data_IF_654269585730
#
_entry.id   IF_654269585730
#
_cell.length_a   1.000
_cell.length_b   1.000
_cell.length_c   1.000
_cell.angle_alpha   90.00
_cell.angle_beta   90.00
_cell.angle_gamma   90.00
#
_symmetry.space_group_name_H-M   'P 1'
#
loop_
_entity.id
_entity.type
_entity.pdbx_description
1 polymer ?
#
# COMPACT_ATOMS: atom_id res chain seq x y z
N UNK A 1 26.76 1.06 3.30
CA UNK A 1 25.95 2.47 2.92
C UNK A 1 24.46 2.35 3.88
N UNK A 2 23.78 1.43 3.24
CA UNK A 2 22.25 1.87 3.70
C UNK A 2 21.73 1.27 5.17
N UNK A 3 23.12 0.88 6.21
CA UNK A 3 22.26 0.72 7.42
C UNK A 3 23.12 1.97 8.16
N UNK A 4 24.10 2.65 7.86
CA UNK A 4 24.56 4.23 7.74
C UNK A 4 23.74 4.96 7.79
N UNK A 5 22.97 4.98 6.33
CA UNK A 5 21.79 5.57 6.19
C UNK A 5 20.79 5.91 7.64
N UNK A 6 20.21 4.72 7.28
CA UNK A 6 19.38 4.21 8.36
C UNK A 6 19.49 4.35 10.19
N UNK A 7 21.04 4.07 10.57
CA UNK A 7 21.35 4.75 11.62
C UNK A 7 21.34 5.88 12.04
N UNK A 8 21.99 6.92 10.78
CA UNK A 8 21.56 8.38 11.02
C UNK A 8 20.49 8.24 10.75
N UNK A 9 19.70 8.21 10.27
CA UNK A 9 17.65 8.07 10.33
C UNK A 9 17.00 8.41 11.76
N UNK A 10 18.16 6.88 12.21
CA UNK A 10 17.20 6.92 13.75
C UNK A 10 17.99 7.90 14.95
N UNK A 11 18.85 8.13 14.63
CA UNK A 11 19.69 8.68 15.62
C UNK A 11 19.53 10.29 15.35
N UNK A 12 19.67 11.44 14.06
CA UNK A 12 19.49 12.61 14.04
C UNK A 12 18.54 12.84 13.21
N UNK A 13 17.22 11.77 12.78
CA UNK A 13 16.27 12.03 12.06
C UNK A 13 14.81 13.50 12.96
N UNK A 14 14.77 12.93 14.33
CA UNK A 14 14.07 13.56 14.48
C UNK A 14 14.83 15.52 14.70
N UNK A 15 15.89 15.30 14.98
CA UNK A 15 16.86 17.04 14.79
C UNK A 15 16.92 17.40 13.15
N UNK A 16 16.61 17.07 12.46
CA UNK A 16 17.12 16.75 11.04
C UNK A 16 15.50 17.59 10.38
N UNK A 17 14.54 16.93 10.75
CA UNK A 17 13.25 17.07 10.24
C UNK A 17 12.39 17.62 11.52
N UNK A 18 12.98 18.48 12.13
CA UNK A 18 12.40 19.40 13.59
C UNK A 18 11.00 19.25 13.77
N UNK A 19 10.71 17.99 13.55
CA UNK A 19 9.21 17.77 13.88
C UNK A 19 9.22 16.22 14.21
N UNK A 20 9.04 15.85 15.80
CA UNK A 20 8.41 14.11 15.70
C UNK A 20 7.52 13.51 14.93
N UNK A 21 6.72 14.37 14.49
CA UNK A 21 5.40 13.44 13.62
C UNK A 21 5.98 12.90 12.11
N UNK A 22 7.18 13.80 11.83
CA UNK A 22 7.87 13.42 10.58
C UNK A 22 8.76 12.38 10.93
N UNK A 23 9.23 12.50 11.96
CA UNK A 23 10.37 11.73 12.58
C UNK A 23 9.46 9.95 12.75
N UNK A 24 8.77 10.22 13.23
CA UNK A 24 7.79 9.25 13.64
C UNK A 24 7.29 8.63 12.25
N UNK A 25 7.18 9.40 11.08
CA UNK A 25 6.26 8.85 9.85
C UNK A 25 7.51 8.14 8.81
N UNK A 26 8.71 8.79 8.91
CA UNK A 26 10.67 8.70 8.32
C UNK A 26 10.42 7.21 8.96
N UNK A 27 10.67 6.45 10.02
CA UNK A 27 10.88 5.64 10.69
C UNK A 27 9.52 4.09 10.33
N UNK A 28 8.43 4.74 10.32
CA UNK A 28 7.35 3.67 9.36
C UNK A 28 7.51 3.86 8.61
N UNK A 29 7.98 4.74 7.12
CA UNK A 29 8.77 4.54 5.97
C UNK A 29 9.59 3.62 5.85
N UNK A 30 10.64 3.59 6.60
CA UNK A 30 11.73 2.67 6.67
C UNK A 30 11.24 1.50 6.86
N UNK A 31 9.91 0.91 7.80
CA UNK A 31 9.90 -0.14 8.24
C UNK A 31 8.81 -0.51 7.07
N UNK A 32 8.26 -0.15 6.37
CA UNK A 32 7.13 -0.46 5.31
C UNK A 32 8.40 -0.65 3.86
N UNK A 33 9.55 -0.25 4.02
CA UNK A 33 9.99 -0.26 2.68
C UNK A 33 10.75 -1.76 3.04
N UNK A 34 11.40 -1.81 4.02
CA UNK A 34 12.15 -3.14 4.05
C UNK A 34 11.16 -4.10 4.20
N UNK A 35 9.87 -3.95 4.75
CA UNK A 35 9.15 -5.51 4.74
C UNK A 35 8.24 -5.50 3.21
N UNK A 36 8.13 -4.83 2.53
CA UNK A 36 7.87 -4.57 0.93
C UNK A 36 9.22 -5.10 0.43
N UNK A 37 10.39 -4.47 0.31
CA UNK A 37 11.19 -5.70 -0.02
C UNK A 37 11.90 -6.90 0.49
N UNK A 38 11.84 -7.38 1.96
CA UNK A 38 11.70 -8.41 1.85
C UNK A 38 10.46 -9.70 1.78
N UNK A 39 9.22 -9.15 1.45
CA UNK A 39 8.71 -10.17 1.19
C UNK A 39 8.06 -10.10 0.05
N UNK A 40 8.79 -9.25 -1.11
CA UNK A 40 8.86 -9.33 -2.77
C UNK A 40 6.83 -8.72 -2.66
N UNK A 41 6.30 -7.91 -2.05
CA UNK A 41 5.02 -7.74 -2.23
C UNK A 41 5.17 -6.56 -2.96
N UNK A 42 3.94 -6.65 -4.10
CA UNK A 42 4.01 -5.19 -4.21
C UNK A 42 2.31 -5.66 -5.33
N UNK A 43 1.64 -4.61 -5.30
CA UNK A 43 0.71 -5.06 -5.80
C UNK A 43 0.13 -4.65 -8.00
N UNK A 44 1.18 -4.22 -8.54
CA UNK A 44 1.45 -4.41 -9.14
C UNK A 44 2.29 -5.59 -10.07
N UNK A 45 3.36 -6.19 -9.18
CA UNK A 45 3.52 -7.21 -8.94
C UNK A 45 2.53 -8.45 -9.10
N UNK A 46 1.31 -8.53 -8.44
CA UNK A 46 0.71 -9.51 -8.33
C UNK A 46 -0.07 -9.49 -9.69
N UNK A 47 -0.38 -8.09 -10.56
CA UNK A 47 -1.29 -7.86 -11.87
C UNK A 47 -0.28 -9.19 -12.67
N UNK A 48 1.00 -8.57 -12.71
CA UNK A 48 2.03 -8.85 -13.53
C UNK A 48 2.37 -10.08 -13.84
N UNK A 49 2.63 -10.73 -12.72
CA UNK A 49 2.83 -12.29 -12.45
C UNK A 49 1.43 -13.08 -12.73
N UNK A 50 0.03 -12.77 -12.40
CA UNK A 50 -1.06 -13.18 -13.20
C UNK A 50 -1.05 -13.20 -14.74
N UNK A 51 -0.64 -11.84 -14.84
CA UNK A 51 -0.58 -12.07 -16.62
C UNK A 51 0.60 -12.86 -17.46
N UNK A 52 1.51 -12.11 -16.94
CA UNK A 52 2.62 -13.00 -17.55
C UNK A 52 2.67 -14.56 -17.25
N UNK A 53 2.69 -15.19 -15.92
CA UNK A 53 3.19 -16.48 -15.20
C UNK A 53 1.55 -17.38 -15.12
N UNK A 54 0.85 -16.79 -15.40
CA UNK A 54 -0.85 -17.44 -14.34
C UNK A 54 -0.67 -17.68 -12.97
N UNK A 55 0.36 -17.04 -12.48
CA UNK A 55 0.21 -17.55 -10.64
C UNK A 55 -0.45 -16.27 -10.16
N UNK A 56 -1.39 -16.34 -9.78
CA UNK A 56 -2.09 -15.51 -8.88
C UNK A 56 -1.99 -15.49 -7.26
N UNK A 57 -1.12 -16.32 -6.99
CA UNK A 57 -0.64 -16.49 -5.42
C UNK A 57 -0.19 -15.21 -4.34
N UNK A 58 0.27 -14.17 -5.11
CA UNK A 58 0.40 -13.00 -4.74
C UNK A 58 -1.10 -12.21 -4.22
N UNK A 59 -1.66 -12.54 -5.58
CA UNK A 59 -3.31 -11.94 -5.60
C UNK A 59 -3.43 -11.81 -4.23
N UNK A 60 -3.46 -13.39 -4.23
CA UNK A 60 -4.50 -13.99 -2.76
C UNK A 60 -3.82 -13.26 -1.31
N UNK A 61 -2.80 -13.55 -1.17
CA UNK A 61 -1.74 -12.78 -0.33
C UNK A 61 -1.96 -11.55 0.01
N UNK A 62 -2.12 -10.55 -0.84
CA UNK A 62 -2.49 -9.10 -1.13
C UNK A 62 -4.19 -9.46 -0.51
N UNK A 63 -4.81 -9.92 -0.89
CA UNK A 63 -6.30 -10.10 -0.47
C UNK A 63 -6.39 -10.61 1.41
N UNK A 64 -5.52 -11.44 1.40
CA UNK A 64 -5.42 -11.81 3.13
C UNK A 64 -4.92 -10.79 3.87
N UNK A 65 -3.60 -9.50 2.98
CA UNK A 65 -3.59 -8.23 3.65
C UNK A 65 -4.39 -7.39 4.09
N UNK A 66 -5.03 -6.89 3.17
CA UNK A 66 -6.33 -6.37 2.99
C UNK A 66 -7.42 -6.79 4.17
N UNK A 67 -7.63 -7.29 4.43
CA UNK A 67 -8.29 -8.38 5.54
C UNK A 67 -8.20 -8.31 6.61
N UNK A 68 -6.65 -8.67 6.96
CA UNK A 68 -6.30 -8.35 8.17
C UNK A 68 -5.80 -6.81 8.54
N UNK A 69 -5.73 -6.04 7.58
CA UNK A 69 -5.32 -4.41 8.01
C UNK A 69 -6.64 -3.93 8.27
N UNK A 70 -7.60 -4.65 7.41
CA UNK A 70 -9.24 -4.04 7.68
C UNK A 70 -9.73 -4.50 9.48
N UNK A 71 -9.42 -5.78 9.71
CA UNK A 71 -9.75 -6.11 11.53
C UNK A 71 -8.95 -5.61 12.07
N UNK A 72 -7.63 -5.18 12.09
CA UNK A 72 -6.46 -4.48 13.01
C UNK A 72 -7.00 -2.93 12.84
N UNK A 73 -7.48 -2.54 11.89
CA UNK A 73 -8.09 -0.91 11.53
C UNK A 73 -8.95 -0.97 12.46
N UNK A 74 -10.01 -1.94 12.70
CA UNK A 74 -11.40 -2.22 13.54
C UNK A 74 -10.87 -1.81 15.03
N UNK A 75 -10.03 -2.12 15.14
CA UNK A 75 -9.77 -2.37 16.92
C UNK A 75 -9.13 -1.11 17.01
N UNK A 76 -8.31 -0.42 16.38
CA UNK A 76 -7.88 1.40 16.80
C UNK A 76 -8.92 2.16 16.49
N UNK A 77 -10.15 2.21 15.19
CA UNK A 77 -11.39 2.60 15.68
C UNK A 77 -12.32 2.45 16.38
N UNK A 78 -12.14 1.57 16.92
CA UNK A 78 -13.69 1.13 17.47
C UNK A 78 -12.95 2.12 18.84
N UNK A 79 -14.51 2.63 19.20
CA UNK A 79 -14.58 3.25 20.42
C UNK A 79 -14.42 5.04 20.21
N UNK A 80 -13.57 5.59 19.35
CA UNK A 80 -12.95 6.80 18.78
C UNK A 80 -14.32 6.95 17.32
N UNK A 81 -14.16 8.54 17.58
CA UNK A 81 -14.79 9.08 16.61
C UNK A 81 -14.12 9.19 14.92
N UNK A 82 -14.26 8.56 14.01
CA UNK A 82 -13.86 8.12 12.88
C UNK A 82 -13.69 9.24 12.33
N UNK A 83 -14.14 10.60 12.15
CA UNK A 83 -13.69 11.68 11.61
C UNK A 83 -12.63 12.40 12.52
N UNK A 84 -12.16 12.15 13.40
CA UNK A 84 -10.64 12.42 14.21
C UNK A 84 -9.60 12.39 13.82
N UNK A 85 -9.96 10.91 12.23
CA UNK A 85 -8.68 10.33 11.65
C UNK A 85 -8.69 11.37 10.28
N UNK A 86 -7.66 10.79 9.67
CA UNK A 86 -7.71 11.30 8.38
C UNK A 86 -7.75 10.27 7.10
N UNK A 87 -9.16 9.74 6.97
CA UNK A 87 -9.34 8.57 6.71
C UNK A 87 -9.84 8.94 5.17
N UNK A 88 -9.34 8.15 4.28
CA UNK A 88 -9.55 8.20 2.60
C UNK A 88 -10.43 7.40 2.50
N UNK A 89 -11.56 7.70 2.51
CA UNK A 89 -13.07 7.71 1.88
C UNK A 89 -13.49 7.83 0.43
N UNK A 90 -12.82 7.22 -0.50
CA UNK A 90 -13.24 7.73 -1.70
C UNK A 90 -14.73 7.30 -1.92
N UNK A 91 -14.89 8.23 -3.54
CA UNK A 91 -16.68 8.29 -3.66
C UNK A 91 -16.76 7.14 -4.59
N UNK A 92 -17.56 6.76 -4.90
CA UNK A 92 -17.70 5.50 -5.76
C UNK A 92 -18.67 6.28 -7.25
N UNK A 93 -18.12 6.48 -8.17
CA UNK A 93 -18.31 7.43 -9.46
C UNK A 93 -17.53 6.11 -10.96
N UNK A 94 -18.22 6.80 -12.04
CA UNK A 94 -17.61 6.72 -13.01
C UNK A 94 -15.85 6.72 -13.27
N UNK A 95 -15.37 7.78 -12.12
CA UNK A 95 -13.75 8.33 -12.36
C UNK A 95 -12.95 7.22 -11.72
N UNK A 96 -13.64 6.41 -10.59
CA UNK A 96 -13.01 5.41 -9.64
C UNK A 96 -13.20 4.40 -10.64
N UNK A 97 -13.99 4.08 -11.65
CA UNK A 97 -13.99 2.79 -12.03
C UNK A 97 -12.99 3.29 -13.78
N UNK A 98 -13.02 4.43 -14.28
CA UNK A 98 -12.18 4.53 -15.57
C UNK A 98 -11.03 4.83 -14.59
N UNK A 99 -10.51 5.31 -13.92
CA UNK A 99 -9.54 5.25 -13.10
C UNK A 99 -8.53 4.71 -12.65
N UNK A 100 -9.45 3.47 -12.12
CA UNK A 100 -9.05 1.69 -11.79
C UNK A 100 -8.56 1.13 -12.96
N UNK A 101 -9.48 1.44 -14.03
CA UNK A 101 -8.77 0.31 -15.70
C UNK A 101 -7.47 1.27 -15.86
N UNK A 102 -7.52 2.16 -16.05
CA UNK A 102 -6.63 3.15 -16.53
C UNK A 102 -5.27 2.67 -15.82
N UNK A 103 -5.20 2.43 -14.03
CA UNK A 103 -4.13 2.45 -13.52
C UNK A 103 -3.78 0.83 -13.84
N UNK A 104 -4.85 -0.21 -14.16
CA UNK A 104 -4.13 -1.09 -14.14
C UNK A 104 -3.47 -1.60 -15.55
N UNK A 105 -3.77 -0.50 -16.67
CA UNK A 105 -2.88 -0.83 -17.99
C UNK A 105 -1.99 -0.30 -17.47
N UNK A 106 -1.63 1.33 -16.96
CA UNK A 106 -0.40 1.47 -16.65
C UNK A 106 0.47 0.77 -16.11
N UNK A 107 0.37 -0.07 -14.68
CA UNK A 107 0.14 -1.49 -14.00
C UNK A 107 1.39 -1.98 -14.60
N UNK A 108 1.06 -2.92 -16.21
CA UNK A 108 1.10 -3.45 -16.50
C UNK A 108 2.15 -3.10 -17.76
N UNK A 109 2.28 -2.03 -18.45
CA UNK A 109 3.42 -1.17 -18.65
C UNK A 109 4.48 -0.89 -18.07
N UNK A 110 4.22 -0.46 -16.86
CA UNK A 110 5.29 -0.14 -16.35
C UNK A 110 6.06 -1.28 -15.06
N UNK A 111 5.55 -2.55 -15.03
CA UNK A 111 5.50 -3.61 -14.26
C UNK A 111 5.64 -3.12 -12.86
N UNK A 112 5.07 -1.58 -12.49
CA UNK A 112 5.10 -1.66 -11.40
C UNK A 112 3.87 -0.48 -10.88
N UNK A 113 3.55 -0.38 -9.52
CA UNK A 113 2.95 0.92 -8.97
C UNK A 113 3.47 1.37 -8.06
N UNK A 114 2.89 2.45 -7.02
CA UNK A 114 3.72 3.16 -6.23
C UNK A 114 4.60 3.49 -5.44
N UNK A 115 4.14 2.25 -4.93
CA UNK A 115 5.29 1.39 -3.94
C UNK A 115 5.87 0.77 -4.66
N UNK A 116 5.53 0.38 -5.73
CA UNK A 116 6.95 -0.97 -6.58
C UNK A 116 7.94 0.11 -7.20
N UNK A 117 7.55 1.36 -8.05
CA UNK A 117 8.76 1.72 -8.16
C UNK A 117 9.64 2.27 -7.34
N UNK A 118 9.38 2.67 -6.25
CA UNK A 118 10.68 2.09 -5.27
C UNK A 118 11.12 1.71 -4.98
N UNK A 119 11.06 0.54 -4.59
CA UNK A 119 11.49 -0.92 -5.02
C UNK A 119 12.52 -0.78 -5.90
N UNK A 120 11.89 -0.56 -7.43
CA UNK A 120 12.49 -0.90 -8.41
C UNK A 120 13.49 -0.22 -8.96
N UNK A 121 13.90 1.14 -7.70
CA UNK A 121 14.88 1.94 -8.22
C UNK A 121 16.02 1.24 -7.70
N UNK A 122 15.96 0.56 -6.49
CA UNK A 122 17.52 -0.16 -5.88
C UNK A 122 17.73 -0.82 -7.58
N UNK A 123 17.01 -2.05 -8.26
CA UNK A 123 16.80 -3.21 -8.92
C UNK A 123 17.55 -2.85 -10.72
N UNK A 124 16.60 -1.85 -11.06
CA UNK A 124 16.14 -1.35 -12.37
C UNK A 124 16.16 0.32 -12.38
N UNK A 125 17.24 1.08 -12.02
CA UNK A 125 17.06 2.95 -11.68
C UNK A 125 16.64 3.21 -13.31
N UNK A 126 17.17 3.00 -14.25
CA UNK A 126 16.86 4.08 -15.26
C UNK A 126 15.38 3.74 -15.48
N UNK A 127 14.41 2.56 -15.19
CA UNK A 127 13.13 2.33 -15.54
C UNK A 127 12.48 3.23 -14.80
N UNK A 128 12.95 2.78 -13.44
CA UNK A 128 12.63 3.19 -12.28
C UNK A 128 11.91 4.94 -12.14
N UNK A 129 13.25 5.27 -12.86
CA UNK A 129 12.77 7.00 -13.13
C UNK A 129 12.23 7.57 -14.07
N UNK A 130 12.26 6.60 -15.09
CA UNK A 130 11.10 7.16 -16.63
C UNK A 130 9.66 6.93 -15.49
N UNK A 131 9.45 5.87 -14.86
CA UNK A 131 8.19 5.58 -14.40
C UNK A 131 8.09 6.62 -13.24
N UNK A 132 8.47 6.89 -12.16
CA UNK A 132 8.70 7.67 -11.20
C UNK A 132 8.47 9.08 -11.53
N UNK A 133 8.70 10.07 -13.04
CA UNK A 133 8.70 10.84 -13.75
C UNK A 133 7.37 11.16 -14.47
N UNK A 134 6.88 9.79 -15.08
CA UNK A 134 5.18 10.71 -15.57
C UNK A 134 4.18 9.66 -14.65
N UNK A 135 4.72 9.08 -13.52
CA UNK A 135 3.59 9.02 -12.52
C UNK A 135 3.40 10.01 -11.82
N UNK A 136 4.75 10.81 -11.52
CA UNK A 136 4.31 12.32 -10.80
C UNK A 136 3.50 13.41 -11.44
N UNK A 137 3.81 13.52 -12.39
CA UNK A 137 3.50 13.84 -13.95
C UNK A 137 1.74 13.82 -14.02
N UNK A 138 1.38 12.72 -13.80
CA UNK A 138 0.23 12.16 -13.76
C UNK A 138 -0.63 12.33 -12.38
N UNK A 139 0.02 12.09 -11.50
CA UNK A 139 -0.46 12.37 -10.22
C UNK A 139 -0.82 13.58 -10.57
N UNK A 140 0.21 14.55 -10.54
CA UNK A 140 0.16 16.21 -10.70
C UNK A 140 -1.11 16.66 -11.23
N UNK A 141 -1.08 16.66 -12.58
CA UNK A 141 -1.88 16.54 -13.45
C UNK A 141 -3.59 16.61 -13.25
N UNK A 142 -3.53 15.17 -12.58
CA UNK A 142 -4.66 15.07 -11.67
C UNK A 142 -5.50 15.73 -10.47
N UNK A 143 -4.22 16.47 -9.99
CA UNK A 143 -5.07 17.21 -8.55
C UNK A 143 -6.15 18.05 -9.22
N UNK A 144 -6.02 19.20 -10.39
CA UNK A 144 -7.00 19.67 -10.64
C UNK A 144 -8.47 18.96 -11.34
N UNK A 145 -8.25 18.24 -11.96
CA UNK A 145 -9.17 17.34 -12.29
C UNK A 145 -9.72 16.49 -11.20
N UNK A 146 -9.31 15.99 -10.52
CA UNK A 146 -10.20 15.24 -8.83
C UNK A 146 -10.90 16.24 -8.59
N UNK A 147 -10.69 17.76 -8.63
CA UNK A 147 -10.98 18.58 -7.91
C UNK A 147 -12.05 19.35 -8.60
N UNK A 148 -12.21 19.65 -9.61
CA UNK A 148 -13.38 19.94 -11.23
C UNK A 148 -13.87 19.54 -10.99
N UNK A 149 -13.69 18.08 -12.09
CA UNK A 149 -14.44 17.00 -12.44
C UNK A 149 -15.72 16.39 -11.50
N UNK A 150 -17.11 16.85 -11.87
CA UNK A 150 -18.09 16.30 -11.31
C UNK A 150 -18.23 14.61 -11.49
N UNK A 151 -17.92 14.35 -12.56
CA UNK A 151 -17.99 12.37 -12.98
C UNK A 151 -16.89 11.82 -11.49
N UNK A 152 -15.87 12.77 -11.21
CA UNK A 152 -15.24 12.37 -10.00
C UNK A 152 -15.26 12.86 -9.02
N UNK A 153 -16.05 13.31 -8.45
CA UNK A 153 -16.32 14.42 -7.23
C UNK A 153 -17.28 13.68 -6.41
N UNK A 154 -18.63 13.52 -7.55
CA UNK A 154 -19.89 13.02 -6.88
C UNK A 154 -19.61 11.74 -6.63
N UNK A 155 -20.53 11.04 -5.54
CA UNK A 155 -20.64 9.88 -5.52
C UNK A 155 -22.37 9.36 -5.85
N UNK A 156 -21.99 8.06 -6.50
CA UNK A 156 -23.22 7.48 -6.09
C UNK A 156 -24.31 6.67 -4.93
N UNK A 157 -23.32 6.81 -4.09
CA UNK A 157 -23.67 6.20 -2.69
C UNK A 157 -22.71 7.06 -1.80
N UNK A 158 -23.53 7.48 -0.92
CA UNK A 158 -22.42 8.92 0.24
C UNK A 158 -22.87 8.14 1.62
N UNK A 159 -22.47 8.34 2.54
CA UNK A 159 -22.45 8.38 3.75
C UNK A 159 -22.38 9.50 5.11
N UNK A 160 -23.15 9.16 6.07
CA UNK A 160 -22.95 10.25 7.09
C UNK A 160 -21.42 10.47 7.44
N UNK A 161 -21.23 9.67 7.63
CA UNK A 161 -19.31 9.89 8.10
C UNK A 161 -18.18 10.21 7.09
N UNK A 162 -18.67 9.81 5.87
CA UNK A 162 -18.13 9.94 4.46
C UNK A 162 -18.24 11.06 3.86
N UNK A 163 -19.65 12.10 4.09
CA UNK A 163 -19.76 13.40 3.93
C UNK A 163 -19.14 14.23 4.50
N UNK A 164 -18.95 13.71 6.28
CA UNK A 164 -18.27 14.75 7.16
C UNK A 164 -16.88 15.02 6.70
N UNK A 165 -16.57 13.88 6.25
CA UNK A 165 -15.04 13.78 5.72
C UNK A 165 -14.52 14.66 4.76
N UNK A 166 -15.87 15.17 4.19
CA UNK A 166 -15.64 16.25 2.91
C UNK A 166 -15.34 15.06 1.84
N UNK A 167 -15.13 14.16 1.42
CA UNK A 167 -15.12 13.28 0.16
C UNK A 167 -16.24 12.57 -0.35
N UNK A 168 -17.55 12.95 0.61
CA UNK A 168 -18.61 12.07 -0.01
C UNK A 168 -18.54 10.76 -0.24
N UNK A 169 -17.95 10.17 0.13
CA UNK A 169 -17.31 8.52 -0.37
C UNK A 169 -17.83 7.73 0.56
N UNK A 170 -17.86 6.38 0.56
CA UNK A 170 -18.92 5.36 1.25
C UNK A 170 -18.03 4.83 2.83
N UNK A 171 -18.23 5.01 3.86
CA UNK A 171 -17.92 4.51 4.91
C UNK A 171 -18.18 3.22 4.97
N UNK A 172 -17.89 1.90 5.04
CA UNK A 172 -18.60 0.85 5.26
C UNK A 172 -19.18 0.55 6.22
N UNK A 173 -19.08 1.14 7.96
CA UNK A 173 -19.40 0.97 9.01
C UNK A 173 -20.89 1.50 9.27
N UNK A 174 -21.13 2.67 8.42
CA UNK A 174 -21.97 3.44 7.85
C UNK A 174 -23.36 2.68 7.46
N UNK A 175 -23.45 1.72 6.43
CA UNK A 175 -23.95 0.57 6.19
C UNK A 175 -24.67 -0.31 7.06
N UNK A 176 -23.99 -0.63 8.12
CA UNK A 176 -24.73 -1.34 9.18
C UNK A 176 -24.82 -0.73 11.04
N UNK A 177 -25.68 -0.06 10.36
CA UNK A 177 -25.56 0.80 11.90
C UNK A 177 -26.39 0.07 13.31
N UNK A 178 -26.81 -1.33 13.16
CA UNK A 178 -27.74 -1.68 13.55
C UNK A 178 -26.88 -3.51 14.21
N UNK A 179 -25.97 -3.40 14.33
CA UNK A 179 -24.54 -4.56 14.48
C UNK A 179 -24.36 -4.81 15.34
N UNK A 180 -25.18 -3.92 16.06
CA UNK A 180 -24.26 -4.48 18.15
C UNK A 180 -23.18 -3.67 18.25
N UNK A 181 -21.80 -3.58 17.09
CA UNK A 181 -20.92 -2.80 17.20
C UNK A 181 -20.15 -1.78 16.23
N UNK A 182 -21.82 -0.56 16.35
CA UNK A 182 -21.30 0.63 15.54
C UNK A 182 -21.03 0.20 13.96
N UNK A 183 -21.82 -0.82 13.64
CA UNK A 183 -21.34 -1.28 11.99
C UNK A 183 -19.87 -1.87 11.47
N UNK A 184 -18.94 -2.20 12.49
CA UNK A 184 -17.76 -2.07 11.99
C UNK A 184 -17.90 -3.91 11.84
N UNK A 185 -18.71 -4.62 12.59
CA UNK A 185 -18.97 -6.12 12.28
C UNK A 185 -19.68 -6.35 10.72
N UNK A 186 -20.69 -5.79 10.50
CA UNK A 186 -20.76 -5.90 8.92
C UNK A 186 -20.30 -5.08 7.96
N UNK A 187 -19.12 -4.13 8.53
CA UNK A 187 -18.19 -3.82 7.34
C UNK A 187 -16.79 -4.90 7.41
N UNK A 188 -16.43 -5.61 8.23
CA UNK A 188 -15.16 -6.38 7.81
C UNK A 188 -15.61 -7.67 7.62
N UNK A 189 -17.79 -8.19 7.58
CA UNK A 189 -18.13 -9.11 6.77
C UNK A 189 -17.95 -8.61 5.30
N UNK A 190 -18.39 -7.42 4.99
CA UNK A 190 -18.27 -7.21 4.05
C UNK A 190 -16.82 -7.13 3.39
N UNK A 191 -16.05 -6.88 3.92
CA UNK A 191 -14.74 -6.89 3.25
C UNK A 191 -14.14 -7.74 3.08
N UNK A 192 -14.70 -8.56 3.90
CA UNK A 192 -14.44 -10.69 3.51
C UNK A 192 -14.36 -11.36 2.80
N UNK A 193 -16.11 -10.73 2.74
CA UNK A 193 -16.82 -11.22 1.09
C UNK A 193 -16.46 -10.60 -0.18
N UNK A 194 -15.67 -9.49 0.05
CA UNK A 194 -15.41 -8.57 -1.23
C UNK A 194 -14.08 -9.61 -1.69
N UNK A 195 -13.14 -9.84 -0.33
CA UNK A 195 -11.42 -10.49 -0.67
C UNK A 195 -11.77 -11.75 -0.80
N UNK A 196 -12.67 -12.61 -0.48
CA UNK A 196 -13.18 -13.49 -0.86
C UNK A 196 -13.38 -13.84 -2.31
N UNK A 197 -14.31 -13.14 -2.54
CA UNK A 197 -14.65 -13.06 -4.45
C UNK A 197 -13.64 -13.01 -5.57
N UNK A 198 -12.53 -12.17 -5.04
CA UNK A 198 -11.18 -11.67 -5.39
C UNK A 198 -10.35 -12.84 -5.53
N UNK A 199 -10.49 -13.47 -4.27
CA UNK A 199 -9.50 -14.69 -4.27
C UNK A 199 -10.22 -15.93 -5.19
N UNK A 200 -11.59 -16.30 -5.30
CA UNK A 200 -12.73 -17.22 -6.15
C UNK A 200 -12.54 -17.10 -7.14
N UNK A 201 -12.18 -15.21 -7.99
CA UNK A 201 -12.02 -15.59 -9.19
C UNK A 201 -10.61 -15.48 -9.71
N UNK A 202 -9.45 -15.25 -8.71
CA UNK A 202 -8.25 -15.81 -8.81
C UNK A 202 -8.06 -16.83 -8.85
N UNK A 203 -8.67 -18.28 -8.42
CA UNK A 203 -8.55 -19.61 -8.68
C UNK A 203 -9.16 -20.13 -9.50
N UNK A 204 -10.04 -19.41 -10.20
CA UNK A 204 -10.70 -19.63 -11.35
C UNK A 204 -9.59 -19.07 -12.64
N UNK A 205 -9.56 -18.12 -12.41
CA UNK A 205 -7.72 -17.23 -13.33
C UNK A 205 -7.09 -18.45 -13.57
N UNK A 206 -6.05 -18.81 -12.58
CA UNK A 206 -5.42 -19.65 -12.18
C UNK A 206 -5.40 -21.54 -13.16
N UNK A 207 -6.57 -21.77 -12.53
CA UNK A 207 -7.09 -23.01 -12.95
C UNK A 207 -7.55 -22.75 -14.73
N UNK A 208 -8.26 -21.95 -15.34
CA UNK A 208 -8.09 -21.79 -16.56
C UNK A 208 -6.67 -22.02 -17.31
N UNK A 209 -5.48 -21.21 -16.69
CA UNK A 209 -3.96 -20.72 -16.80
C UNK A 209 -3.40 -22.29 -17.22
N UNK A 210 -3.70 -23.06 -16.30
CA UNK A 210 -3.48 -24.38 -16.16
C UNK A 210 -3.78 -25.43 -16.87
N UNK A 211 -5.08 -25.19 -17.30
CA UNK A 211 -5.99 -25.82 -18.13
C UNK A 211 -5.04 -26.21 -19.51
N UNK A 212 -4.65 -24.66 -19.54
CA UNK A 212 -4.41 -24.21 -21.54
C UNK A 212 -3.01 -24.52 -21.29
N UNK A 213 -2.49 -25.08 -20.23
CA UNK A 213 -0.97 -25.12 -20.08
C UNK A 213 0.28 -23.86 -20.33
N UNK A 214 -0.25 -23.12 -19.98
CA UNK A 214 -0.02 -21.81 -19.64
C UNK A 214 0.40 -21.11 -18.89
N UNK A 215 0.59 -22.34 -17.60
CA UNK A 215 1.02 -21.31 -16.28
C UNK A 215 2.65 -21.56 -15.99
N UNK A 216 3.02 -20.64 -15.58
CA UNK A 216 4.72 -20.55 -15.67
C UNK A 216 4.49 -20.14 -13.62
N UNK A 217 5.38 -21.07 -13.12
CA UNK A 217 5.92 -20.79 -11.92
C UNK A 217 7.05 -19.64 -11.57
N UNK A 218 6.43 -18.85 -11.33
CA UNK A 218 8.39 -17.97 -10.84
C UNK A 218 9.24 -18.24 -10.34
N UNK A 219 10.60 -18.11 -10.68
CA UNK A 219 11.48 -18.47 -9.81
C UNK A 219 11.67 -18.26 -8.34
N UNK A 220 11.14 -16.80 -7.95
CA UNK A 220 10.95 -16.38 -6.35
C UNK A 220 10.20 -17.24 -5.83
N UNK A 221 8.83 -17.49 -6.29
CA UNK A 221 7.70 -17.78 -5.63
C UNK A 221 8.47 -19.76 -5.34
N UNK A 222 9.53 -20.26 -6.32
CA UNK A 222 9.96 -21.51 -5.62
C UNK A 222 11.33 -21.30 -4.54
N UNK A 223 11.64 -20.47 -4.74
CA UNK A 223 12.94 -20.21 -3.70
C UNK A 223 11.74 -19.60 -2.13
N UNK A 224 10.44 -18.81 -1.92
CA UNK A 224 9.93 -19.12 -1.12
C UNK A 224 9.26 -20.30 -0.52
N UNK A 225 8.88 -21.13 -1.65
CA UNK A 225 8.21 -22.55 -1.61
C UNK A 225 9.33 -23.12 -0.75
N UNK A 226 10.85 -23.18 -1.22
CA UNK A 226 11.79 -24.12 -0.58
C UNK A 226 12.48 -23.61 0.70
N UNK A 227 11.91 -22.36 1.00
CA UNK A 227 12.64 -21.81 2.52
C UNK A 227 11.14 -22.09 3.66
N UNK A 228 10.01 -22.14 3.26
CA UNK A 228 9.20 -22.49 4.05
C UNK A 228 9.06 -24.18 3.76
N UNK A 229 9.08 -24.87 2.89
CA UNK A 229 9.57 -26.42 3.31
C UNK A 229 10.67 -26.79 4.60
N UNK A 230 11.76 -25.96 4.17
CA UNK A 230 13.07 -26.01 5.55
C UNK A 230 12.81 -25.61 6.17
N UNK A 231 11.26 -24.64 6.93
CA UNK A 231 10.97 -24.48 7.77
C UNK A 231 10.32 -25.37 8.45
N UNK A 232 9.24 -26.24 8.20
CA UNK A 232 8.58 -26.96 7.87
C UNK A 232 9.20 -28.45 8.82
N UNK A 233 10.49 -28.66 8.13
CA UNK A 233 11.05 -29.60 8.20
C UNK A 233 12.27 -29.74 9.33
N UNK A 234 12.45 -28.72 9.87
CA UNK A 234 13.14 -28.38 11.22
C UNK A 234 11.72 -28.66 12.27
N UNK A 235 12.03 -29.79 13.21
CA UNK A 235 11.84 -30.24 14.38
C UNK A 235 11.71 -29.08 15.29
N UNK A 236 10.48 -28.95 15.72
CA UNK A 236 10.62 -27.28 16.50
C UNK A 236 10.77 -27.85 17.88
N UNK A 237 11.75 -27.62 18.49
CA UNK A 237 12.20 -27.80 19.84
C UNK A 237 11.97 -26.93 20.46
N UNK A 238 10.45 -27.24 21.09
CA UNK A 238 9.80 -26.21 21.90
C UNK A 238 10.50 -25.85 23.83
N UNK A 239 11.41 -26.65 23.69
CA UNK A 239 12.58 -26.30 25.13
C UNK A 239 13.20 -25.30 25.04
N UNK A 240 14.07 -24.60 23.37
CA UNK A 240 14.66 -23.67 23.45
C UNK A 240 13.62 -22.68 22.94
N UNK A 241 14.00 -21.40 24.02
CA UNK A 241 13.57 -20.15 24.62
C UNK A 241 13.91 -19.43 23.46
N UNK A 242 13.46 -18.92 21.79
CA UNK A 242 13.84 -18.51 21.31
C UNK A 242 15.06 -17.36 21.03
N UNK A 243 16.16 -17.30 21.21
CA UNK A 243 16.91 -16.37 21.70
C UNK A 243 17.23 -15.59 20.54
N UNK A 244 16.80 -14.30 20.78
CA UNK A 244 16.46 -13.00 19.99
C UNK A 244 18.03 -12.61 18.99
N UNK A 245 19.22 -12.92 19.62
CA UNK A 245 20.38 -12.39 19.21
C UNK A 245 21.05 -13.49 18.64
N UNK A 246 20.42 -14.65 17.65
CA UNK A 246 21.24 -15.67 17.48
C UNK A 246 21.78 -15.36 15.95
N UNK A 247 22.43 -16.02 14.77
CA UNK A 247 22.65 -15.96 14.12
C UNK A 247 21.51 -16.68 13.19
N UNK A 248 20.85 -17.51 13.36
CA UNK A 248 19.61 -18.01 12.36
C UNK A 248 18.68 -16.74 12.80
N UNK A 249 18.25 -16.19 13.88
CA UNK A 249 17.25 -14.97 13.68
C UNK A 249 17.90 -13.90 12.91
N UNK A 250 19.29 -13.24 12.57
CA UNK A 250 19.80 -12.52 12.25
C UNK A 250 19.72 -13.00 10.72
N UNK A 251 20.19 -14.30 9.68
CA UNK A 251 19.51 -14.19 8.87
C UNK A 251 18.36 -15.05 8.28
N UNK A 252 17.09 -15.14 9.10
CA UNK A 252 15.32 -14.86 8.96
C UNK A 252 15.56 -13.54 8.77
N UNK A 253 15.74 -12.45 9.50
CA UNK A 253 15.75 -11.40 9.32
C UNK A 253 16.14 -10.57 8.39
N UNK A 254 17.35 -10.60 8.03
CA UNK A 254 18.08 -10.03 7.16
C UNK A 254 18.79 -10.14 6.15
N UNK A 255 18.45 -11.60 6.09
CA UNK A 255 19.90 -12.59 4.60
C UNK A 255 18.49 -13.51 3.80
N UNK A 256 17.58 -14.21 4.36
CA UNK A 256 16.74 -14.94 3.81
C UNK A 256 15.38 -13.79 3.61
N UNK A 257 14.90 -14.61 2.33
CA UNK A 257 13.56 -13.76 1.96
C UNK A 257 12.57 -13.81 2.99
N UNK A 258 11.25 -13.45 2.88
CA UNK A 258 10.55 -13.47 3.96
C UNK A 258 9.36 -14.62 3.25
N UNK A 259 8.15 -15.03 4.08
CA UNK A 259 7.41 -15.83 3.70
C UNK A 259 6.48 -14.59 2.98
N UNK A 260 6.04 -14.09 1.63
CA UNK A 260 4.49 -13.74 1.42
C UNK A 260 3.62 -13.32 2.43
N UNK A 261 3.35 -14.52 3.18
CA UNK A 261 2.47 -14.42 4.48
C UNK A 261 2.60 -13.63 5.38
N UNK A 262 4.04 -13.89 5.67
CA UNK A 262 4.90 -13.12 6.83
C UNK A 262 4.93 -11.21 6.74
N UNK A 263 5.64 -11.56 5.24
CA UNK A 263 5.67 -9.98 4.81
C UNK A 263 3.67 -8.98 4.95
N UNK A 264 3.00 -9.56 4.41
CA UNK A 264 1.71 -9.10 4.59
C UNK A 264 0.92 -8.84 6.03
N UNK A 265 1.67 -9.57 6.99
CA UNK A 265 1.16 -9.45 8.29
C UNK A 265 2.28 -8.38 8.69
N UNK A 266 3.38 -8.15 8.40
CA UNK A 266 4.12 -7.05 9.22
C UNK A 266 3.98 -5.89 8.47
N UNK A 267 3.34 -5.83 7.05
CA UNK A 267 3.25 -4.83 6.08
C UNK A 267 1.55 -4.11 7.31
N UNK A 268 0.61 -5.05 7.34
CA UNK A 268 -0.52 -4.52 7.98
C UNK A 268 -0.31 -4.28 9.57
N UNK A 269 0.60 -5.09 10.06
CA UNK A 269 0.63 -4.17 11.70
C UNK A 269 1.41 -3.05 11.66
N UNK A 270 2.51 -2.73 10.61
CA UNK A 270 3.25 -1.62 10.46
C UNK A 270 1.95 -0.65 10.06
N UNK A 271 0.69 -0.44 8.85
CA UNK A 271 0.41 0.04 8.60
C UNK A 271 -0.91 0.22 9.66
N UNK A 272 -1.45 -0.16 10.65
CA UNK A 272 -2.20 0.14 11.92
C UNK A 272 -1.26 0.52 13.07
N UNK A 273 -0.31 0.62 12.64
CA UNK A 273 0.58 1.33 13.99
C UNK A 273 0.53 2.90 12.94
N UNK A 274 1.00 2.82 11.89
CA UNK A 274 0.63 4.05 10.97
C UNK A 274 -0.58 5.23 11.80
N UNK A 275 -1.62 4.55 11.27
CA UNK A 275 -2.89 4.83 11.38
C UNK A 275 -2.65 5.30 13.14
N UNK A 276 -2.87 4.28 14.09
CA UNK A 276 -3.21 4.44 15.28
C UNK A 276 -2.14 6.10 15.78
N UNK A 277 -0.75 5.70 15.12
CA UNK A 277 -0.02 6.92 15.78
C UNK A 277 -0.02 8.44 15.03
N UNK A 278 -0.67 8.21 13.58
CA UNK A 278 -0.64 9.44 12.95
C UNK A 278 -2.26 9.87 12.60
N UNK A 279 -2.78 9.15 13.34
CA UNK A 279 -4.46 9.29 12.55
C UNK A 279 -4.86 9.59 11.39
N UNK A 280 -3.65 8.67 10.27
CA UNK A 280 -3.83 9.22 9.01
C UNK A 280 -3.64 7.86 7.97
N UNK A 281 -4.32 7.62 7.06
CA UNK A 281 -3.55 6.37 6.24
C UNK A 281 -2.22 6.65 5.74
N UNK A 282 -2.34 5.36 4.78
CA UNK A 282 -0.88 5.55 4.18
C UNK A 282 -1.39 6.10 2.64
N UNK A 283 -0.94 7.29 2.51
CA UNK A 283 -1.28 8.24 0.95
C UNK A 283 0.20 8.04 0.41
N UNK A 284 -0.19 6.73 -0.97
CA UNK A 284 1.29 6.48 -1.37
C UNK A 284 1.50 7.08 -2.61
N UNK A 285 0.30 8.24 -3.38
CA UNK A 285 0.12 8.60 -4.47
C UNK A 285 0.79 9.95 -4.76
N UNK A 286 0.18 10.65 -3.52
CA UNK A 286 -0.29 12.50 -3.21
C UNK A 286 1.52 12.86 -3.61
N UNK A 287 2.52 12.39 -2.78
CA UNK A 287 3.91 12.44 -2.79
C UNK A 287 4.83 12.83 -3.81
N UNK A 288 4.06 11.99 -4.36
CA UNK A 288 4.85 12.06 -6.37
C UNK A 288 4.15 13.37 -7.12
N UNK A 289 3.09 13.49 -6.98
CA UNK A 289 2.51 14.62 -7.48
C UNK A 289 3.51 16.33 -6.67
N UNK A 290 3.19 15.81 -5.58
CA UNK A 290 4.12 17.17 -5.05
C UNK A 290 5.38 17.58 -5.34
N UNK A 291 6.34 16.05 -5.01
CA UNK A 291 7.94 16.33 -5.99
C UNK A 291 7.37 16.83 -7.48
N UNK A 292 6.82 16.46 -7.92
CA UNK A 292 7.01 16.96 -9.41
C UNK A 292 6.50 18.30 -9.43
N UNK A 293 5.56 18.86 -8.72
CA UNK A 293 5.14 20.17 -8.62
C UNK A 293 6.69 20.87 -8.55
N UNK A 294 7.45 20.57 -7.41
CA UNK A 294 8.60 20.90 -6.55
C UNK A 294 9.95 21.04 -7.73
N UNK A 295 9.43 19.74 -8.78
CA UNK A 295 11.11 19.75 -9.75
C UNK A 295 10.61 20.66 -10.82
N UNK A 296 8.94 21.43 -10.88
CA UNK A 296 8.68 22.54 -11.84
C UNK A 296 9.18 23.91 -11.62
N UNK A 297 8.96 23.82 -9.93
CA UNK A 297 9.45 25.18 -9.01
C UNK A 297 10.85 25.15 -9.37
N UNK A 298 11.88 23.98 -9.23
CA UNK A 298 13.41 24.12 -9.88
C UNK A 298 13.74 24.51 -10.87
N UNK A 299 13.05 24.09 -12.10
CA UNK A 299 12.66 24.44 -13.14
C UNK A 299 12.35 26.35 -13.17
N UNK A 300 12.13 26.82 -12.68
CA UNK A 300 11.64 28.26 -12.89
C UNK A 300 10.30 29.28 -12.73
N UNK A 301 9.38 27.54 -12.90
CA UNK A 301 7.89 27.82 -12.68
C UNK A 301 7.84 28.37 -10.91
N UNK A 302 7.18 29.46 -11.23
CA UNK A 302 6.32 30.54 -10.02
C UNK A 302 5.20 29.39 -9.01
N UNK A 303 5.78 29.38 -7.93
CA UNK A 303 4.66 28.62 -6.79
C UNK A 303 3.75 29.21 -6.45
N UNK A 304 3.44 29.95 -6.92
CA UNK A 304 2.09 30.94 -6.98
C UNK A 304 1.25 30.03 -7.99
N UNK A 305 1.68 30.08 -9.48
CA UNK A 305 1.16 29.09 -11.17
C UNK A 305 0.84 27.83 -10.31
N UNK A 306 1.86 26.72 -9.56
CA UNK A 306 1.54 25.47 -8.88
C UNK A 306 0.33 25.73 -8.17
N UNK A 307 0.20 26.24 -6.95
CA UNK A 307 -0.87 26.39 -6.53
C UNK A 307 -2.41 26.87 -7.04
N UNK A 308 -1.97 27.65 -7.77
CA UNK A 308 -3.11 28.35 -8.92
C UNK A 308 -4.03 27.21 -9.26
N UNK A 309 -2.57 26.11 -9.84
CA UNK A 309 -2.97 24.80 -11.06
C UNK A 309 -3.62 23.70 -10.33
N UNK A 310 -3.10 23.48 -9.26
CA UNK A 310 -3.33 22.31 -8.30
C UNK A 310 -4.66 22.30 -7.58
N UNK A 311 -4.91 23.89 -6.98
CA UNK A 311 -5.76 23.95 -5.95
C UNK A 311 -5.12 23.62 -4.61
N UNK A 312 -4.21 22.82 -4.02
CA UNK A 312 -3.27 22.49 -2.76
C UNK A 312 -2.87 24.01 -2.13
N UNK A 313 -2.40 23.91 -1.36
CA UNK A 313 -1.89 24.79 0.15
C UNK A 313 -0.72 25.25 -0.52
N UNK A 314 0.28 25.90 0.07
CA UNK A 314 1.45 26.31 -0.59
C UNK A 314 2.55 25.58 -0.11
N UNK A 315 1.85 25.38 1.44
CA UNK A 315 3.16 24.20 2.15
C UNK A 315 3.35 23.11 1.64
N UNK A 316 3.26 22.22 0.98
CA UNK A 316 3.74 21.26 0.56
C UNK A 316 4.54 21.53 -0.79
N UNK A 317 4.96 22.91 -1.43
CA UNK A 317 5.63 23.13 -2.48
C UNK A 317 6.71 23.65 -1.94
N UNK A 318 7.09 24.49 -1.35
CA UNK A 318 8.36 25.27 -0.35
C UNK A 318 9.05 24.58 0.45
#
# INVERSE_FOLDING_TARGET
AALVIAAAALFFGEWLLGSQELYVRLLIGIGLGYALSRGYIGFAGSVNRAYTTGSTRLMRILMFMFFISALMSVAVLYGHDATSFDLWVNPINTGLLIGGLLFGFGMVFSGCCASGVLVNMVELLPQAIITLFFFGMGVFIGFPVQQTASWINESWLSTPTGTALGTKGVYFPDLFPNDGLNGYLGAILLTAVLCFLVIGVSYLYENKRKKSSTYRLQFLEHMQVDYMQRDLTKDIDITHVPQLFTRDTFERLFVNPWSMRTGAMVIAAIFVILMGVTKAGWGASTPYGIWFGKLLITLGVGTEHIVAFTGMKAAPFV
#
